data_IF_420808310924
#
_entry.id   IF_420808310924
#
_cell.length_a   1.000
_cell.length_b   1.000
_cell.length_c   1.000
_cell.angle_alpha   90.00
_cell.angle_beta   90.00
_cell.angle_gamma   90.00
#
_symmetry.space_group_name_H-M   'P 1'
#
loop_
_entity.id
_entity.type
_entity.pdbx_description
1 polymer ?
#
# COMPACT_ATOMS: atom_id res chain seq x y z
N UNK A 1 68.73 -29.26 -3.94
CA UNK A 1 67.67 -28.40 -4.57
C UNK A 1 66.33 -29.03 -3.86
N UNK A 2 65.46 -27.94 -2.92
CA UNK A 2 64.35 -28.07 -2.45
C UNK A 2 63.33 -27.17 -3.83
N UNK A 3 62.30 -28.01 -3.60
CA UNK A 3 61.31 -28.21 -4.45
C UNK A 3 60.25 -26.99 -3.41
N UNK A 4 59.51 -25.60 -4.46
CA UNK A 4 58.66 -25.38 -3.46
C UNK A 4 57.71 -25.36 -3.83
N UNK A 5 56.49 -25.71 -2.42
CA UNK A 5 55.16 -26.65 -2.58
C UNK A 5 54.23 -25.10 -3.02
N UNK A 6 53.53 -25.24 -3.82
CA UNK A 6 52.56 -23.77 -4.66
C UNK A 6 51.24 -24.01 -3.30
N UNK A 7 51.31 -22.91 -2.44
CA UNK A 7 50.34 -22.95 -1.86
C UNK A 7 48.99 -22.24 -2.05
N UNK A 8 48.04 -23.67 -2.44
CA UNK A 8 46.64 -23.32 -3.32
C UNK A 8 45.51 -22.24 -1.98
N UNK A 9 45.64 -20.93 -2.12
CA UNK A 9 44.78 -19.93 -1.27
C UNK A 9 42.92 -20.59 -1.72
N UNK A 10 42.04 -20.81 -0.73
CA UNK A 10 40.57 -20.80 -1.29
C UNK A 10 40.48 -18.94 -0.79
N UNK A 11 39.62 -19.34 -2.13
CA UNK A 11 38.95 -18.25 -2.92
C UNK A 11 37.50 -18.51 -1.67
N UNK A 12 37.36 -17.45 -1.05
CA UNK A 12 36.34 -17.39 0.02
C UNK A 12 35.27 -16.05 -0.73
N UNK A 13 34.82 -17.21 -1.80
CA UNK A 13 32.94 -16.41 -2.06
C UNK A 13 32.00 -16.14 -1.14
N UNK A 14 31.94 -14.66 -0.62
CA UNK A 14 31.22 -14.55 0.61
C UNK A 14 29.61 -13.67 -0.50
N UNK A 15 29.13 -14.70 -0.09
CA UNK A 15 27.41 -14.33 -1.02
C UNK A 15 26.65 -13.75 0.01
N UNK A 16 26.79 -12.52 -0.43
CA UNK A 16 25.36 -11.46 0.22
C UNK A 16 24.25 -12.18 -0.92
N UNK A 17 23.43 -12.90 0.41
CA UNK A 17 22.05 -13.07 0.33
C UNK A 17 21.30 -11.95 1.07
N UNK A 18 21.18 -11.09 -0.05
CA UNK A 18 20.27 -10.24 0.26
C UNK A 18 18.50 -10.75 0.28
N UNK A 19 18.19 -10.44 1.74
CA UNK A 19 16.89 -11.09 2.07
C UNK A 19 15.91 -10.06 1.48
N UNK A 20 15.46 -10.53 0.16
CA UNK A 20 14.45 -9.63 -0.20
C UNK A 20 13.17 -10.28 0.48
N UNK A 21 12.88 -9.10 1.93
CA UNK A 21 11.80 -9.50 2.89
C UNK A 21 10.86 -9.21 2.27
N UNK A 22 9.31 -10.22 2.08
CA UNK A 22 7.97 -9.46 1.51
C UNK A 22 7.58 -8.43 2.62
N UNK A 23 8.16 -7.15 2.38
CA UNK A 23 7.58 -6.49 3.49
C UNK A 23 6.12 -6.47 3.88
N UNK A 24 5.30 -6.87 4.85
CA UNK A 24 3.92 -6.90 5.16
C UNK A 24 3.43 -5.66 4.81
N UNK A 25 1.77 -5.45 4.56
CA UNK A 25 1.46 -3.98 5.05
C UNK A 25 1.10 -3.79 6.12
N UNK A 26 1.62 -1.91 6.47
CA UNK A 26 1.35 -1.48 7.38
C UNK A 26 0.18 -1.01 7.87
N UNK A 27 -0.35 -1.58 9.54
CA UNK A 27 -1.26 -0.81 9.84
C UNK A 27 -2.28 0.49 9.76
N UNK A 28 -3.51 0.92 8.86
CA UNK A 28 -3.53 2.03 8.72
C UNK A 28 -3.33 3.28 9.94
N UNK A 29 -3.32 2.71 10.86
CA UNK A 29 -3.08 3.42 12.18
C UNK A 29 -1.53 3.91 12.47
N UNK A 30 -0.88 3.13 11.67
CA UNK A 30 0.76 3.72 11.26
C UNK A 30 1.25 4.61 9.77
N UNK A 31 0.27 4.85 9.07
CA UNK A 31 0.61 4.99 7.75
C UNK A 31 0.97 6.85 8.51
N UNK A 32 0.82 7.67 8.87
CA UNK A 32 1.56 8.87 8.93
C UNK A 32 2.98 8.96 9.06
N UNK A 33 3.60 7.59 9.58
CA UNK A 33 4.94 7.13 10.04
C UNK A 33 5.77 6.94 8.16
N UNK A 34 4.42 6.98 7.29
CA UNK A 34 5.21 6.15 5.71
C UNK A 34 5.18 7.39 4.83
N UNK A 35 4.79 8.60 5.61
CA UNK A 35 4.75 9.55 4.58
C UNK A 35 5.53 10.00 3.78
N UNK A 36 5.45 10.20 2.22
CA UNK A 36 6.61 9.95 1.49
C UNK A 36 7.52 9.05 0.94
N UNK A 37 7.01 7.39 1.36
CA UNK A 37 6.93 5.99 1.02
C UNK A 37 6.00 5.56 0.17
N UNK A 38 6.69 4.81 -0.66
CA UNK A 38 5.67 3.98 -1.10
C UNK A 38 5.35 2.73 -0.25
N UNK A 39 4.25 2.67 -0.35
CA UNK A 39 3.96 1.35 0.74
C UNK A 39 2.82 0.67 0.65
N UNK A 40 2.43 -0.60 0.82
CA UNK A 40 1.36 -1.23 1.54
C UNK A 40 0.59 -0.90 2.48
N UNK A 41 -0.65 -0.06 2.75
CA UNK A 41 -1.40 -0.12 3.67
C UNK A 41 -2.80 -0.86 4.13
N UNK A 42 -2.66 -1.30 5.41
CA UNK A 42 -3.70 -2.64 5.06
C UNK A 42 -5.14 -2.14 6.54
N UNK A 43 -5.99 -2.33 6.32
CA UNK A 43 -7.26 -2.19 7.35
C UNK A 43 -8.54 -2.12 7.01
N UNK A 44 -9.70 -2.26 7.73
CA UNK A 44 -10.85 -2.23 7.68
C UNK A 44 -11.83 -0.86 7.29
N UNK A 45 -12.19 -0.94 6.08
CA UNK A 45 -12.74 -0.16 5.31
C UNK A 45 -14.15 0.00 6.17
N UNK A 46 -14.59 1.01 7.44
CA UNK A 46 -15.81 1.46 7.89
C UNK A 46 -16.88 2.00 7.50
N UNK A 47 -16.25 3.10 6.39
CA UNK A 47 -17.17 4.24 5.79
C UNK A 47 -16.73 4.20 4.25
N UNK A 48 -17.72 4.48 3.48
CA UNK A 48 -17.30 4.92 2.07
C UNK A 48 -18.25 6.07 1.78
N UNK A 49 -17.74 7.69 1.74
CA UNK A 49 -18.40 8.58 1.45
C UNK A 49 -17.89 9.28 0.74
N UNK A 50 -19.22 10.17 0.00
CA UNK A 50 -18.76 10.69 -1.20
C UNK A 50 -18.85 12.46 -0.50
N UNK A 51 -17.50 13.25 -1.19
CA UNK A 51 -17.29 14.87 -0.70
C UNK A 51 -17.72 15.32 -2.19
N UNK A 52 -17.08 16.73 -2.39
CA UNK A 52 -17.26 17.23 -3.46
C UNK A 52 -16.99 17.11 -4.88
N UNK A 53 -17.59 17.05 -5.83
CA UNK A 53 -17.29 17.09 -6.94
C UNK A 53 -16.94 15.20 -7.21
N UNK A 54 -17.79 14.54 -6.32
CA UNK A 54 -17.79 13.03 -6.93
C UNK A 54 -16.51 12.12 -6.06
N UNK A 55 -15.47 13.16 -5.49
CA UNK A 55 -14.48 12.07 -4.85
C UNK A 55 -14.87 11.43 -3.75
N UNK A 56 -14.88 10.26 -4.28
CA UNK A 56 -14.87 9.44 -2.59
C UNK A 56 -14.08 8.64 -1.76
N UNK A 57 -14.13 8.80 -0.47
CA UNK A 57 -12.83 8.46 0.21
C UNK A 57 -13.55 7.17 1.29
N UNK A 58 -12.56 6.08 1.24
CA UNK A 58 -12.94 4.87 2.20
C UNK A 58 -11.93 5.27 3.63
N UNK A 59 -12.89 5.72 4.70
CA UNK A 59 -12.19 5.41 5.90
C UNK A 59 -12.04 4.39 6.33
N UNK A 60 -11.25 4.31 7.79
CA UNK A 60 -10.59 3.20 8.59
C UNK A 60 -11.23 3.54 9.65
N UNK A 61 -11.65 4.77 10.05
CA UNK A 61 -12.22 4.75 11.42
C UNK A 61 -13.57 5.49 11.45
N UNK A 62 -13.89 5.38 12.64
CA UNK A 62 -15.39 5.46 13.15
C UNK A 62 -15.39 7.24 13.08
N UNK A 63 -14.22 8.23 14.00
CA UNK A 63 -14.57 9.28 13.38
C UNK A 63 -13.62 9.94 12.38
N UNK A 64 -14.07 9.99 11.11
CA UNK A 64 -13.42 10.14 10.08
C UNK A 64 -12.34 11.66 10.18
N UNK A 65 -12.37 12.63 11.11
CA UNK A 65 -11.79 13.78 11.47
C UNK A 65 -10.70 13.68 11.92
N UNK A 66 -10.03 12.47 13.04
CA UNK A 66 -8.84 12.37 13.54
C UNK A 66 -8.54 10.70 12.97
N UNK A 67 -8.85 10.52 11.80
CA UNK A 67 -8.57 9.44 10.92
C UNK A 67 -6.97 9.44 10.60
N UNK A 68 -5.90 8.51 10.84
CA UNK A 68 -4.52 9.15 10.18
C UNK A 68 -4.40 8.69 9.12
N UNK A 69 -5.50 7.67 8.54
CA UNK A 69 -5.20 7.18 6.83
C UNK A 69 -6.80 7.36 6.17
N UNK A 70 -6.37 7.90 4.87
CA UNK A 70 -7.51 8.10 4.21
C UNK A 70 -7.46 7.38 3.18
N UNK A 71 -8.30 6.48 2.01
CA UNK A 71 -8.34 6.57 0.49
C UNK A 71 -8.86 7.26 -0.28
N UNK A 72 -8.38 8.06 -1.02
CA UNK A 72 -8.78 9.30 -2.02
C UNK A 72 -9.10 8.30 -3.15
N UNK A 73 -10.41 8.32 -4.29
CA UNK A 73 -10.54 7.84 -5.32
C UNK A 73 -11.37 8.94 -5.74
N UNK A 74 -10.70 9.95 -6.70
CA UNK A 74 -11.39 10.68 -7.99
C UNK A 74 -12.43 9.89 -8.60
N UNK A 75 -13.55 10.99 -8.74
CA UNK A 75 -14.53 10.35 -9.67
C UNK A 75 -14.01 10.01 -11.40
N UNK A 76 -12.81 10.28 -11.96
CA UNK A 76 -12.52 10.02 -13.11
C UNK A 76 -11.69 8.90 -12.97
N UNK A 77 -11.08 8.34 -11.87
CA UNK A 77 -10.75 6.87 -12.05
C UNK A 77 -11.33 5.63 -11.48
N UNK A 78 -13.30 5.86 -10.79
CA UNK A 78 -13.66 5.11 -10.74
C UNK A 78 -13.90 3.83 -11.67
N UNK A 79 -14.18 4.56 -13.12
CA UNK A 79 -14.41 3.48 -14.14
C UNK A 79 -13.13 2.78 -14.46
N UNK A 80 -11.73 2.95 -14.18
CA UNK A 80 -10.70 1.53 -14.25
C UNK A 80 -10.86 1.23 -12.99
N UNK A 81 -11.27 1.80 -11.68
CA UNK A 81 -11.01 1.41 -10.54
C UNK A 81 -11.90 0.20 -10.24
N UNK A 82 -13.30 0.31 -10.40
CA UNK A 82 -14.47 -0.09 -10.15
C UNK A 82 -15.13 0.50 -8.82
N UNK A 83 -16.52 -0.16 -8.51
CA UNK A 83 -16.99 -0.04 -7.59
C UNK A 83 -16.59 -0.01 -6.00
N UNK A 84 -15.72 1.29 -5.68
CA UNK A 84 -15.64 0.78 -4.61
C UNK A 84 -16.29 0.96 -3.46
N UNK A 85 -17.84 1.06 -3.46
CA UNK A 85 -18.79 1.37 -2.36
C UNK A 85 -18.89 -0.25 -1.91
N UNK A 86 -18.35 -1.25 -3.01
CA UNK A 86 -18.56 -3.05 -2.24
C UNK A 86 -17.24 -2.89 -1.34
N UNK A 87 -16.23 -2.22 -1.40
CA UNK A 87 -15.23 -2.02 -0.16
C UNK A 87 -15.78 -1.97 1.28
N UNK A 88 -16.77 -1.41 1.23
CA UNK A 88 -17.10 -1.06 2.58
C UNK A 88 -17.44 -2.57 3.79
N UNK A 89 -16.96 -2.26 4.96
CA UNK A 89 -17.02 -3.61 6.02
C UNK A 89 -15.57 -4.60 5.50
N UNK A 90 -14.76 -4.38 4.36
CA UNK A 90 -14.18 -5.24 3.77
C UNK A 90 -12.74 -4.77 4.33
N UNK A 91 -11.66 -5.91 5.10
CA UNK A 91 -10.27 -5.81 5.32
C UNK A 91 -9.71 -5.74 3.45
N UNK A 92 -8.89 -4.78 3.03
CA UNK A 92 -8.15 -4.81 2.33
C UNK A 92 -6.51 -4.38 2.13
N UNK A 93 -6.31 -4.29 0.85
CA UNK A 93 -4.48 -3.97 1.29
C UNK A 93 -4.61 -2.96 -0.08
N UNK A 94 -3.67 -1.88 0.22
CA UNK A 94 -3.75 -1.13 -0.94
C UNK A 94 -2.45 -0.26 -1.11
N UNK A 95 -2.18 -0.44 -1.90
CA UNK A 95 -0.75 -0.05 -2.42
C UNK A 95 -0.72 1.48 -2.92
N UNK A 96 0.51 1.91 -2.30
CA UNK A 96 0.45 3.36 -3.06
C UNK A 96 1.46 4.56 -3.00
N UNK A 97 1.92 5.31 -3.19
CA UNK A 97 2.94 6.61 -2.51
C UNK A 97 1.98 7.37 -1.34
N UNK A 98 2.11 7.23 -0.14
CA UNK A 98 2.07 7.85 1.42
C UNK A 98 1.87 9.37 0.72
N UNK A 99 0.78 10.19 0.76
CA UNK A 99 1.29 11.46 0.47
C UNK A 99 0.35 12.03 1.98
N UNK A 100 0.79 13.34 2.00
CA UNK A 100 0.36 13.83 3.28
C UNK A 100 -0.91 14.77 2.93
N UNK A 101 -2.04 15.12 3.23
CA UNK A 101 -3.02 15.97 3.15
C UNK A 101 -3.70 16.04 4.43
N UNK A 102 -3.74 17.64 4.83
CA UNK A 102 -4.17 18.56 6.00
C UNK A 102 -4.33 17.69 6.96
N UNK A 103 -2.97 17.11 7.50
CA UNK A 103 -1.64 16.71 8.17
C UNK A 103 -2.17 15.26 8.49
N UNK A 104 -2.76 14.25 7.56
CA UNK A 104 -3.15 13.30 7.67
C UNK A 104 -2.26 12.64 6.11
N UNK A 105 -2.25 11.06 6.48
CA UNK A 105 -1.96 10.18 5.13
C UNK A 105 -2.71 9.61 4.45
N UNK A 106 -2.47 9.94 3.04
CA UNK A 106 -3.34 9.53 1.85
C UNK A 106 -2.73 8.44 1.28
N UNK A 107 -3.56 7.52 0.50
CA UNK A 107 -3.07 7.08 -0.94
C UNK A 107 -4.41 7.27 -2.01
N UNK A 108 -4.16 7.91 -2.95
CA UNK A 108 -4.80 7.85 -4.16
C UNK A 108 -5.14 6.82 -4.83
N UNK A 109 -6.36 6.31 -4.67
CA UNK A 109 -6.13 5.01 -5.70
C UNK A 109 -7.07 5.16 -7.31
N UNK A 110 -6.34 5.21 -8.25
CA UNK A 110 -6.59 5.48 -9.41
C UNK A 110 -6.05 4.41 -10.58
N UNK A 111 -6.00 2.83 -9.82
CA UNK A 111 -5.45 1.65 -10.83
C UNK A 111 -5.84 0.56 -9.81
N UNK A 112 -6.55 -0.69 -10.88
CA UNK A 112 -7.10 -1.64 -9.88
C UNK A 112 -5.80 -2.69 -9.79
N UNK A 113 -4.27 -2.04 -9.91
CA UNK A 113 -3.49 -2.96 -9.44
C UNK A 113 -2.82 -2.79 -7.95
N UNK A 114 -3.70 -1.35 -7.77
CA UNK A 114 -3.25 -0.59 -6.07
C UNK A 114 -3.79 -2.20 -4.94
N UNK A 115 -5.16 -2.45 -5.47
CA UNK A 115 -5.65 -3.20 -4.81
C UNK A 115 -5.20 -4.47 -4.64
N UNK A 116 -4.92 -5.37 -3.72
CA UNK A 116 -4.34 -7.17 -3.36
C UNK A 116 -5.83 -7.48 -2.84
N UNK A 117 -5.54 -8.56 -3.23
CA UNK A 117 -6.90 -10.22 -2.66
C UNK A 117 -7.94 -9.48 -3.21
N UNK A 118 -8.77 -9.88 -2.15
CA UNK A 118 -11.02 -9.75 -2.90
C UNK A 118 -10.99 -8.43 -3.18
N UNK A 119 -10.51 -7.63 -2.76
CA UNK A 119 -10.59 -5.90 -3.03
C UNK A 119 -10.23 -5.82 -4.46
N UNK A 120 -8.99 -6.69 -5.12
CA UNK A 120 -9.11 -6.51 -6.58
C UNK A 120 -9.88 -6.95 -7.61
N UNK A 121 -10.84 -7.68 -7.42
CA UNK A 121 -12.50 -8.13 -7.22
C UNK A 121 -13.75 -7.42 -7.63
N UNK A 122 -13.76 -6.34 -7.19
CA UNK A 122 -14.69 -5.36 -7.07
C UNK A 122 -15.64 -4.67 -8.61
N UNK A 123 -16.84 -5.15 -8.99
CA UNK A 123 -17.43 -4.85 -10.14
C UNK A 123 -16.99 -4.03 -10.69
N UNK A 124 -17.29 -3.24 -11.62
CA UNK A 124 -17.32 -1.76 -12.24
C UNK A 124 -17.95 -1.12 -11.97
N UNK A 125 -17.73 0.02 -12.03
CA UNK A 125 -18.37 1.23 -11.77
C UNK A 125 -19.49 1.66 -12.30
N UNK A 126 -20.86 1.68 -12.15
CA UNK A 126 -22.22 1.65 -12.96
C UNK A 126 -22.25 3.04 -13.29
#
# INVERSE_FOLDING_TARGET
MSKAKLARLPIAATVLLSSFGIAQCIPFAEANEQIGATRCITGKVLKVEEGQAGVTYLNFCEDCRSCPFTVVVFSSHLKHVGDVRELKDKLIEVHGDVKQYDGHAEIILSRPQQLRGEASRIPPFA
#
